data_IF_236600639155
#
_entry.id   IF_236600639155
#
_cell.length_a   1.000
_cell.length_b   1.000
_cell.length_c   1.000
_cell.angle_alpha   90.00
_cell.angle_beta   90.00
_cell.angle_gamma   90.00
#
_symmetry.space_group_name_H-M   'P 1'
#
loop_
_entity.id
_entity.type
_entity.pdbx_description
1 polymer ?
#
# COMPACT_ATOMS: atom_id res chain seq x y z
N UNK A 1 13.91 -110.96 -6.11
CA UNK A 1 13.86 -109.99 -5.45
C UNK A 1 15.07 -109.02 -5.43
N UNK A 2 16.23 -109.20 -5.95
CA UNK A 2 17.09 -108.52 -6.21
C UNK A 2 17.37 -107.28 -7.37
N UNK A 3 16.62 -107.71 -8.01
CA UNK A 3 16.64 -106.40 -9.35
C UNK A 3 15.33 -105.40 -8.75
N UNK A 4 14.29 -105.40 -7.74
CA UNK A 4 13.26 -104.48 -7.60
C UNK A 4 14.23 -103.50 -6.49
N UNK A 5 15.27 -104.32 -5.65
CA UNK A 5 16.15 -103.54 -5.20
C UNK A 5 17.24 -102.23 -5.70
N UNK A 6 17.37 -102.90 -7.28
CA UNK A 6 18.34 -102.39 -8.04
C UNK A 6 17.70 -101.28 -8.44
N UNK A 7 16.69 -101.01 -8.91
CA UNK A 7 15.87 -100.55 -9.60
C UNK A 7 14.88 -99.57 -8.34
N UNK A 8 14.61 -99.13 -6.86
CA UNK A 8 14.28 -98.57 -5.89
C UNK A 8 15.27 -97.86 -5.45
N UNK A 9 16.56 -98.18 -5.45
CA UNK A 9 17.94 -97.49 -5.38
C UNK A 9 18.43 -96.37 -6.56
N UNK A 10 18.13 -96.82 -7.62
CA UNK A 10 18.47 -96.08 -9.05
C UNK A 10 17.65 -95.04 -8.94
N UNK A 11 15.54 -95.46 -8.63
CA UNK A 11 15.31 -93.97 -8.49
C UNK A 11 15.51 -93.40 -7.55
N UNK A 12 15.88 -93.65 -6.23
CA UNK A 12 16.06 -92.80 -4.85
C UNK A 12 17.17 -91.88 -5.53
N UNK A 13 17.96 -92.29 -6.09
CA UNK A 13 19.82 -91.53 -6.22
C UNK A 13 18.55 -90.54 -7.61
N UNK A 14 17.77 -90.94 -8.28
CA UNK A 14 17.37 -89.67 -9.16
C UNK A 14 16.85 -88.61 -8.95
N UNK A 15 16.07 -89.22 -8.02
CA UNK A 15 14.99 -88.00 -6.86
C UNK A 15 16.08 -86.90 -6.24
N UNK A 16 16.94 -87.71 -5.48
CA UNK A 16 18.12 -86.85 -4.49
C UNK A 16 18.57 -85.90 -5.55
N UNK A 17 19.39 -86.32 -6.78
CA UNK A 17 20.11 -85.41 -7.27
C UNK A 17 18.70 -84.48 -8.26
N UNK A 18 17.56 -84.62 -8.56
CA UNK A 18 16.51 -84.20 -9.45
C UNK A 18 16.23 -82.61 -7.62
N UNK A 19 16.44 -82.97 -6.73
CA UNK A 19 15.94 -81.97 -5.72
C UNK A 19 17.38 -81.62 -5.32
N UNK A 20 18.88 -81.75 -5.33
CA UNK A 20 20.02 -80.78 -5.64
C UNK A 20 20.02 -80.16 -6.96
N UNK A 21 19.82 -80.47 -8.04
CA UNK A 21 19.90 -79.71 -8.74
C UNK A 21 18.02 -78.71 -8.68
N UNK A 22 17.26 -79.15 -8.53
CA UNK A 22 16.12 -78.19 -8.04
C UNK A 22 16.55 -76.70 -7.36
N UNK A 23 17.10 -77.57 -6.25
CA UNK A 23 17.31 -75.93 -4.84
C UNK A 23 18.68 -75.22 -5.54
N UNK A 24 19.53 -76.11 -6.28
CA UNK A 24 20.21 -75.38 -7.28
C UNK A 24 20.34 -74.03 -8.19
N UNK A 25 19.25 -74.88 -8.87
CA UNK A 25 18.18 -73.81 -10.18
C UNK A 25 17.70 -72.68 -9.54
N UNK A 26 17.06 -72.95 -8.19
CA UNK A 26 16.10 -71.96 -7.38
C UNK A 26 16.67 -71.03 -6.75
N UNK A 27 18.04 -71.69 -6.43
CA UNK A 27 19.06 -70.61 -5.50
C UNK A 27 19.72 -69.60 -6.70
N UNK A 28 20.02 -70.09 -8.11
CA UNK A 28 20.39 -69.05 -8.91
C UNK A 28 19.49 -68.14 -9.62
N UNK A 29 18.00 -68.79 -9.90
CA UNK A 29 17.22 -67.81 -9.89
C UNK A 29 16.54 -66.72 -9.04
N UNK A 30 16.82 -67.08 -7.87
CA UNK A 30 16.21 -66.19 -7.03
C UNK A 30 17.89 -64.90 -6.85
N UNK A 31 18.44 -65.13 -7.24
CA UNK A 31 19.90 -64.42 -7.34
C UNK A 31 20.38 -64.20 -5.84
N UNK A 32 20.73 -65.18 -5.27
CA UNK A 32 21.00 -65.08 -4.22
C UNK A 32 22.46 -65.30 -3.88
N UNK A 33 23.48 -63.92 -4.32
CA UNK A 33 24.54 -63.74 -4.06
C UNK A 33 25.06 -63.64 -2.70
N UNK A 34 25.64 -64.87 -2.49
CA UNK A 34 26.41 -65.54 -1.25
C UNK A 34 27.31 -64.19 -1.39
N UNK A 35 27.64 -63.38 -1.19
CA UNK A 35 29.01 -62.91 -0.44
C UNK A 35 29.10 -61.91 -0.86
N UNK A 36 28.34 -60.66 -1.74
CA UNK A 36 28.66 -59.17 -1.66
C UNK A 36 28.48 -58.58 -0.68
N UNK A 37 29.56 -58.07 -0.46
CA UNK A 37 29.81 -56.78 1.04
C UNK A 37 28.79 -55.77 0.58
N UNK A 38 27.41 -55.45 1.29
CA UNK A 38 26.60 -54.31 0.61
C UNK A 38 26.68 -53.13 1.46
N UNK A 39 25.91 -52.16 1.38
CA UNK A 39 26.02 -50.59 2.08
C UNK A 39 24.66 -49.99 2.17
N UNK A 40 24.35 -50.59 3.39
CA UNK A 40 22.21 -50.15 3.88
C UNK A 40 21.94 -48.60 4.10
N UNK A 41 21.46 -47.54 2.98
CA UNK A 41 20.64 -46.17 3.81
C UNK A 41 19.78 -46.39 3.62
N UNK A 42 19.21 -45.53 4.91
CA UNK A 42 17.64 -45.21 4.53
C UNK A 42 17.28 -43.99 3.98
N UNK A 43 15.97 -44.08 3.39
CA UNK A 43 15.64 -42.50 2.97
C UNK A 43 14.33 -42.45 2.93
N UNK A 44 13.52 -41.45 3.34
CA UNK A 44 12.41 -41.06 3.55
C UNK A 44 11.44 -40.49 2.19
N UNK A 45 10.86 -40.82 1.75
CA UNK A 45 10.37 -39.51 0.85
C UNK A 45 8.42 -39.86 1.38
N UNK A 46 7.68 -38.44 0.78
CA UNK A 46 6.30 -38.59 1.09
C UNK A 46 5.32 -39.05 0.65
N UNK A 47 5.82 -39.83 -0.89
CA UNK A 47 5.64 -40.87 -1.22
C UNK A 47 6.28 -41.67 -1.97
N UNK A 48 6.06 -43.20 -2.21
CA UNK A 48 6.39 -43.93 -2.52
C UNK A 48 5.52 -44.63 -4.20
N UNK A 49 4.42 -44.40 -4.27
CA UNK A 49 3.58 -45.28 -5.01
C UNK A 49 3.98 -45.74 -6.07
N UNK A 50 3.37 -47.04 -6.27
CA UNK A 50 4.33 -48.06 -7.27
C UNK A 50 5.70 -48.76 -7.01
N UNK A 51 6.69 -48.38 -6.04
CA UNK A 51 7.24 -48.66 -5.91
C UNK A 51 7.19 -49.85 -4.82
N UNK A 52 7.95 -51.11 -5.49
CA UNK A 52 8.14 -52.46 -4.53
C UNK A 52 9.12 -52.97 -3.97
N UNK A 53 9.40 -53.74 -3.38
CA UNK A 53 10.44 -54.97 -2.42
C UNK A 53 11.21 -55.47 -3.84
N UNK A 54 12.31 -55.07 -3.98
CA UNK A 54 13.18 -55.76 -4.67
C UNK A 54 13.15 -54.66 -6.35
N UNK A 55 12.69 -53.48 -6.30
CA UNK A 55 12.83 -52.84 -7.24
C UNK A 55 14.43 -52.01 -7.46
N UNK A 56 15.03 -51.73 -8.37
CA UNK A 56 16.09 -51.85 -8.76
C UNK A 56 16.74 -50.11 -8.56
N UNK A 57 17.30 -49.75 -7.59
CA UNK A 57 18.11 -48.88 -7.34
C UNK A 57 19.46 -48.39 -8.31
N UNK A 58 19.20 -47.36 -9.04
CA UNK A 58 20.19 -47.09 -10.09
C UNK A 58 21.09 -45.78 -9.66
N UNK A 59 22.31 -45.94 -10.27
CA UNK A 59 23.09 -44.61 -9.99
C UNK A 59 23.33 -44.25 -11.49
N UNK A 60 23.23 -42.81 -11.85
CA UNK A 60 23.28 -42.66 -13.06
C UNK A 60 23.25 -43.22 -13.75
N UNK A 61 21.91 -43.96 -14.07
CA UNK A 61 20.90 -44.89 -14.73
C UNK A 61 21.56 -46.25 -14.95
N UNK A 62 22.68 -46.47 -14.13
CA UNK A 62 23.32 -48.13 -13.94
C UNK A 62 22.63 -48.96 -12.69
N UNK A 63 22.40 -50.03 -12.48
CA UNK A 63 21.85 -51.04 -11.47
C UNK A 63 22.77 -51.03 -10.31
N UNK A 64 22.61 -50.54 -9.65
CA UNK A 64 23.87 -50.85 -8.16
C UNK A 64 23.17 -50.95 -6.87
N UNK A 65 21.73 -51.54 -7.44
CA UNK A 65 21.43 -52.17 -5.92
C UNK A 65 19.83 -52.27 -5.92
N UNK A 66 19.15 -52.89 -5.03
CA UNK A 66 17.44 -52.76 -5.06
C UNK A 66 16.87 -52.17 -3.75
N UNK A 67 15.65 -52.07 -3.58
CA UNK A 67 14.97 -51.55 -2.46
C UNK A 67 15.21 -52.57 -1.69
N UNK A 68 15.42 -52.99 -0.18
CA UNK A 68 15.36 -53.77 0.36
C UNK A 68 14.27 -54.32 1.77
N UNK A 69 13.63 -53.17 1.89
CA UNK A 69 12.56 -52.83 2.93
C UNK A 69 11.48 -51.71 2.46
N UNK A 70 10.37 -51.65 2.74
CA UNK A 70 9.76 -50.44 2.92
C UNK A 70 8.70 -50.13 4.06
N UNK A 71 8.64 -49.02 5.18
CA UNK A 71 8.37 -49.04 6.07
C UNK A 71 7.93 -47.82 6.09
N UNK A 72 5.97 -47.79 6.57
CA UNK A 72 5.22 -46.39 7.29
C UNK A 72 5.93 -45.62 8.63
N UNK A 73 6.15 -44.50 8.53
CA UNK A 73 6.15 -44.11 10.28
C UNK A 73 5.55 -42.85 10.10
N UNK A 74 4.61 -42.79 10.79
CA UNK A 74 3.76 -41.68 10.52
C UNK A 74 3.08 -41.32 9.17
N UNK A 75 3.03 -39.81 8.69
CA UNK A 75 3.08 -39.58 7.38
C UNK A 75 4.20 -39.47 6.48
N UNK A 76 4.99 -40.13 6.30
CA UNK A 76 5.96 -40.47 5.58
C UNK A 76 6.21 -42.05 5.36
N UNK A 77 7.06 -42.36 4.44
CA UNK A 77 7.75 -43.86 4.07
C UNK A 77 8.85 -43.74 3.84
N UNK A 78 9.37 -44.52 4.80
CA UNK A 78 10.94 -45.14 4.93
C UNK A 78 11.57 -46.17 4.15
N UNK A 79 11.85 -45.71 3.34
CA UNK A 79 12.77 -46.89 2.52
C UNK A 79 14.01 -47.22 2.70
N UNK A 80 14.16 -48.64 2.69
CA UNK A 80 15.81 -48.91 3.14
C UNK A 80 16.44 -49.69 1.43
N UNK A 81 17.75 -49.13 1.39
CA UNK A 81 18.44 -49.42 0.02
C UNK A 81 19.28 -50.24 0.52
N UNK A 82 19.62 -50.93 -0.43
CA UNK A 82 21.09 -51.90 -0.34
C UNK A 82 21.03 -51.49 -1.70
N UNK A 83 22.85 -50.86 -1.68
CA UNK A 83 23.71 -50.97 -2.57
C UNK A 83 24.82 -51.84 -2.93
N UNK A 84 25.64 -52.12 -3.82
CA UNK A 84 27.01 -52.20 -3.88
C UNK A 84 27.78 -51.76 -2.64
N UNK A 85 28.87 -52.44 -2.75
CA UNK A 85 29.78 -51.98 -1.93
C UNK A 85 30.91 -50.65 -2.53
N UNK A 86 30.86 -50.81 -3.67
CA UNK A 86 31.93 -50.01 -5.19
C UNK A 86 31.00 -48.27 -4.95
N UNK A 87 29.61 -48.24 -4.55
CA UNK A 87 28.57 -47.21 -4.94
C UNK A 87 29.87 -46.37 -3.56
N UNK A 88 29.76 -44.72 -4.27
CA UNK A 88 30.80 -44.09 -3.46
C UNK A 88 29.14 -42.52 -3.43
N UNK A 89 28.73 -42.36 -2.38
CA UNK A 89 27.78 -41.23 -2.11
C UNK A 89 28.48 -40.17 -1.70
N UNK A 90 27.87 -39.10 -1.92
CA UNK A 90 28.58 -37.56 -1.31
C UNK A 90 27.20 -37.07 -0.47
N UNK A 91 27.62 -36.03 0.19
CA UNK A 91 26.68 -35.47 1.06
C UNK A 91 25.39 -34.53 0.48
N UNK A 92 25.69 -34.58 -0.77
CA UNK A 92 25.01 -33.78 -1.66
C UNK A 92 24.33 -35.01 -2.53
N UNK A 93 24.23 -36.25 -1.84
CA UNK A 93 23.59 -36.83 -2.91
C UNK A 93 22.07 -37.36 -2.96
N UNK A 94 21.13 -36.87 -4.31
CA UNK A 94 19.64 -36.71 -4.48
C UNK A 94 19.01 -38.20 -4.77
N UNK A 95 17.92 -38.62 -3.69
CA UNK A 95 17.41 -39.80 -3.90
C UNK A 95 15.60 -39.72 -4.60
N UNK A 96 15.44 -40.18 -5.63
CA UNK A 96 14.05 -39.84 -6.86
C UNK A 96 13.42 -41.32 -6.83
N UNK A 97 12.24 -41.15 -6.36
CA UNK A 97 11.85 -42.40 -6.68
C UNK A 97 11.02 -41.93 -8.36
N UNK A 98 11.51 -42.86 -9.72
CA UNK A 98 10.83 -42.54 -10.93
C UNK A 98 10.40 -43.62 -11.53
N UNK A 99 9.80 -43.13 -12.53
CA UNK A 99 9.62 -45.15 -13.73
C UNK A 99 10.48 -45.56 -14.13
N UNK A 100 10.72 -46.83 -14.03
CA UNK A 100 11.55 -47.46 -14.08
C UNK A 100 11.33 -47.70 -16.32
N UNK A 101 10.43 -47.72 -16.50
CA UNK A 101 9.49 -47.88 -17.98
C UNK A 101 8.36 -47.87 -17.92
N UNK A 102 7.60 -47.86 -19.34
CA UNK A 102 6.46 -47.21 -19.17
C UNK A 102 4.94 -47.82 -19.15
N UNK A 103 5.63 -49.31 -18.49
CA UNK A 103 4.83 -50.78 -18.40
C UNK A 103 4.10 -50.18 -16.89
N UNK A 104 5.00 -49.13 -15.80
CA UNK A 104 4.46 -49.02 -14.37
C UNK A 104 5.95 -49.43 -13.63
N UNK A 105 6.40 -49.82 -13.87
CA UNK A 105 7.58 -50.06 -13.15
C UNK A 105 8.50 -48.93 -12.33
N UNK A 106 9.12 -49.29 -11.22
CA UNK A 106 9.74 -47.95 -10.65
C UNK A 106 10.79 -48.66 -10.18
N UNK A 107 11.47 -47.26 -9.97
CA UNK A 107 13.11 -47.47 -9.58
C UNK A 107 13.41 -46.27 -8.61
N UNK A 108 14.52 -46.43 -7.97
CA UNK A 108 15.15 -45.40 -7.33
C UNK A 108 16.26 -44.79 -7.80
N UNK A 109 16.07 -44.03 -8.10
CA UNK A 109 17.89 -43.03 -9.26
C UNK A 109 18.01 -42.19 -7.47
N UNK A 110 19.48 -42.63 -8.01
CA UNK A 110 19.99 -41.84 -7.20
C UNK A 110 21.43 -41.22 -7.89
N UNK A 111 21.20 -39.68 -7.95
CA UNK A 111 22.40 -38.98 -7.67
C UNK A 111 23.70 -38.93 -7.15
N UNK A 112 25.01 -39.46 -7.65
CA UNK A 112 25.78 -39.69 -6.47
C UNK A 112 26.26 -38.34 -5.74
N UNK A 113 26.20 -37.21 -5.90
CA UNK A 113 26.53 -35.81 -5.73
C UNK A 113 27.74 -35.64 -6.42
N UNK A 114 28.02 -34.45 -5.69
CA UNK A 114 29.92 -33.88 -5.75
C UNK A 114 30.79 -33.13 -5.01
N UNK A 115 29.91 -33.49 -3.63
CA UNK A 115 30.66 -33.01 -2.68
C UNK A 115 31.64 -33.37 -2.40
N UNK A 116 32.67 -32.71 -1.32
CA UNK A 116 33.97 -33.27 -1.01
C UNK A 116 33.80 -34.80 0.04
N UNK A 117 32.79 -34.64 0.43
CA UNK A 117 32.31 -35.26 2.02
C UNK A 117 31.45 -36.63 1.58
N UNK A 118 31.95 -37.85 2.18
CA UNK A 118 30.82 -39.42 1.90
C UNK A 118 29.96 -38.83 2.60
N UNK A 119 28.38 -39.11 2.26
CA UNK A 119 27.04 -39.29 2.79
C UNK A 119 27.73 -40.54 4.34
N UNK A 120 26.96 -39.80 5.21
CA UNK A 120 26.94 -40.50 6.63
C UNK A 120 25.47 -41.50 6.10
N UNK A 121 26.18 -42.83 6.27
CA UNK A 121 25.00 -44.32 5.66
C UNK A 121 23.94 -44.51 6.98
N UNK A 122 24.09 -43.77 7.73
CA UNK A 122 23.45 -44.29 9.09
C UNK A 122 22.27 -43.02 9.51
N UNK A 123 22.55 -42.09 9.02
CA UNK A 123 21.87 -41.02 8.89
C UNK A 123 20.61 -41.05 7.77
N UNK A 124 19.58 -40.67 8.68
CA UNK A 124 17.99 -41.04 7.56
C UNK A 124 18.31 -39.99 6.43
N UNK A 125 18.02 -40.11 4.58
CA UNK A 125 18.71 -38.83 3.99
C UNK A 125 16.91 -38.61 3.65
N UNK A 126 16.93 -37.53 2.49
CA UNK A 126 15.82 -37.16 2.15
C UNK A 126 15.09 -37.69 1.21
N UNK A 127 14.32 -38.51 0.42
CA UNK A 127 14.19 -38.35 -1.14
C UNK A 127 13.29 -37.69 -1.90
N UNK A 128 12.72 -37.73 -3.06
CA UNK A 128 11.69 -36.82 -3.84
C UNK A 128 10.47 -38.25 -4.49
N UNK A 129 9.86 -38.06 -4.50
CA UNK A 129 9.09 -38.63 -5.49
C UNK A 129 8.23 -37.71 -6.91
N UNK A 130 9.27 -37.79 -7.98
CA UNK A 130 9.07 -37.12 -9.35
C UNK A 130 7.77 -37.64 -9.96
N UNK A 131 6.93 -37.71 -9.41
CA UNK A 131 5.81 -38.35 -10.19
C UNK A 131 5.86 -39.42 -11.39
N UNK A 132 4.56 -39.82 -11.98
CA UNK A 132 5.10 -40.76 -13.64
C UNK A 132 4.10 -39.73 -14.25
N UNK A 133 4.44 -40.67 -15.62
CA UNK A 133 3.34 -39.70 -16.75
C UNK A 133 1.91 -39.83 -16.20
N UNK A 134 1.40 -40.74 -15.71
CA UNK A 134 -0.23 -40.47 -15.21
C UNK A 134 -0.10 -39.64 -14.00
N UNK A 135 0.42 -39.29 -12.97
CA UNK A 135 0.36 -38.08 -12.71
C UNK A 135 0.51 -36.70 -13.69
N UNK A 136 1.16 -36.88 -14.42
CA UNK A 136 1.74 -35.56 -14.87
C UNK A 136 0.26 -35.04 -15.78
N UNK A 137 0.05 -36.68 -16.18
CA UNK A 137 -1.65 -36.43 -17.28
C UNK A 137 -2.75 -35.90 -16.14
N UNK A 138 -2.68 -36.33 -14.82
CA UNK A 138 -3.38 -35.84 -13.90
C UNK A 138 -3.41 -34.37 -13.76
N UNK A 139 -2.47 -33.71 -13.53
CA UNK A 139 -2.27 -32.87 -13.79
C UNK A 139 -2.80 -31.48 -15.23
N UNK A 140 -2.68 -32.08 -16.13
CA UNK A 140 -2.87 -31.92 -17.31
C UNK A 140 -3.95 -31.96 -17.68
N UNK A 141 -5.30 -32.86 -17.02
CA UNK A 141 -6.87 -32.97 -16.84
C UNK A 141 -6.98 -31.32 -16.23
N UNK A 142 -6.47 -31.11 -14.99
CA UNK A 142 -6.63 -30.03 -14.29
C UNK A 142 -6.18 -28.91 -14.92
N UNK A 143 -5.28 -28.37 -15.77
CA UNK A 143 -4.86 -27.18 -16.55
C UNK A 143 -6.27 -27.14 -17.47
N UNK A 144 -6.57 -27.83 -18.20
CA UNK A 144 -7.89 -27.92 -18.97
C UNK A 144 -9.11 -27.19 -18.43
N UNK A 145 -9.47 -27.78 -17.11
CA UNK A 145 -10.66 -27.21 -16.54
C UNK A 145 -10.84 -25.92 -16.14
N UNK A 146 -9.49 -25.25 -15.67
CA UNK A 146 -8.93 -24.12 -15.45
C UNK A 146 -8.56 -23.23 -16.57
N UNK A 147 -8.47 -23.19 -17.56
CA UNK A 147 -8.20 -23.02 -18.55
C UNK A 147 -9.99 -22.39 -19.47
N UNK A 148 -10.51 -23.60 -19.31
CA UNK A 148 -12.29 -23.35 -19.57
C UNK A 148 -12.71 -22.02 -19.01
N UNK A 149 -12.38 -22.13 -17.72
CA UNK A 149 -13.11 -21.37 -16.59
C UNK A 149 -12.92 -20.04 -17.24
N UNK A 150 -11.19 -19.56 -16.75
CA UNK A 150 -11.01 -18.52 -17.14
C UNK A 150 -11.15 -18.08 -18.63
N UNK A 151 -11.61 -18.73 -19.83
CA UNK A 151 -12.18 -18.61 -20.84
C UNK A 151 -13.50 -18.13 -21.15
N UNK A 152 -14.67 -18.84 -20.50
CA UNK A 152 -15.63 -18.17 -19.92
C UNK A 152 -15.95 -16.36 -18.97
N UNK A 153 -14.86 -16.28 -18.02
CA UNK A 153 -14.84 -15.08 -17.40
C UNK A 153 -14.36 -13.55 -18.56
N UNK A 154 -13.67 -14.33 -19.27
CA UNK A 154 -13.03 -13.12 -20.54
C UNK A 154 -14.18 -13.16 -21.11
N UNK A 155 -15.31 -14.32 -21.92
CA UNK A 155 -16.28 -14.45 -22.69
C UNK A 155 -17.60 -12.87 -21.67
N UNK A 156 -17.48 -13.64 -20.57
CA UNK A 156 -18.22 -12.60 -19.52
C UNK A 156 -18.41 -11.17 -19.50
N UNK A 157 -16.56 -10.87 -19.68
CA UNK A 157 -16.33 -9.36 -19.35
C UNK A 157 -16.48 -8.98 -20.49
N UNK A 158 -16.02 -9.07 -21.57
CA UNK A 158 -15.54 -8.87 -22.99
C UNK A 158 -17.57 -8.60 -23.37
N UNK A 159 -18.49 -9.24 -22.72
CA UNK A 159 -20.09 -9.07 -23.01
C UNK A 159 -20.33 -7.84 -22.80
N UNK A 160 -19.85 -8.09 -21.22
CA UNK A 160 -20.08 -6.55 -19.99
C UNK A 160 -19.80 -5.29 -20.86
N UNK A 161 -18.74 -5.11 -21.45
CA UNK A 161 -17.75 -3.69 -21.88
C UNK A 161 -18.64 -3.91 -23.34
N UNK A 162 -18.75 -4.48 -24.33
CA UNK A 162 -19.37 -4.54 -25.59
C UNK A 162 -20.54 -3.62 -25.02
N UNK A 163 -21.38 -4.37 -24.26
CA UNK A 163 -22.76 -3.96 -23.69
C UNK A 163 -22.83 -2.40 -23.44
N UNK A 164 -22.32 -2.42 -21.99
CA UNK A 164 -21.63 -0.83 -22.04
C UNK A 164 -21.91 0.20 -23.00
N UNK A 165 -21.11 -0.09 -24.06
CA UNK A 165 -20.51 0.86 -25.49
C UNK A 165 -21.22 0.34 -26.09
N UNK A 166 -21.79 -0.09 -26.32
CA UNK A 166 -23.18 -0.67 -27.57
C UNK A 166 -24.53 0.04 -27.13
N UNK A 167 -24.39 0.37 -25.68
CA UNK A 167 -25.52 0.89 -25.14
C UNK A 167 -25.74 2.23 -25.67
N UNK A 168 -26.84 2.45 -26.07
CA UNK A 168 -27.75 3.50 -26.65
C UNK A 168 -27.99 4.78 -26.01
N UNK A 169 -28.14 4.43 -24.71
CA UNK A 169 -28.44 5.24 -23.73
C UNK A 169 -27.46 6.21 -23.16
N UNK A 170 -26.22 5.40 -22.65
CA UNK A 170 -25.28 5.63 -22.54
C UNK A 170 -24.30 6.92 -23.41
N UNK A 171 -24.56 6.21 -24.61
CA UNK A 171 -23.94 7.05 -25.69
C UNK A 171 -24.69 8.44 -25.96
N UNK A 172 -25.75 8.14 -25.89
CA UNK A 172 -26.65 9.58 -26.27
C UNK A 172 -26.57 10.47 -24.67
N UNK A 173 -26.52 10.21 -23.28
CA UNK A 173 -26.54 10.31 -22.12
C UNK A 173 -25.03 11.31 -22.27
N UNK A 174 -24.32 10.45 -22.60
CA UNK A 174 -22.35 11.14 -22.77
C UNK A 174 -22.74 12.42 -24.19
N UNK A 175 -23.27 12.20 -25.19
CA UNK A 175 -23.47 13.07 -26.06
C UNK A 175 -24.18 14.39 -25.65
N UNK A 176 -25.65 14.13 -24.67
CA UNK A 176 -25.79 15.06 -23.74
C UNK A 176 -25.21 15.78 -23.28
N UNK A 177 -24.35 15.49 -22.26
CA UNK A 177 -23.74 15.94 -21.43
C UNK A 177 -22.26 16.65 -21.76
N UNK A 178 -21.67 16.02 -23.37
CA UNK A 178 -21.03 17.15 -24.00
C UNK A 178 -21.41 18.32 -24.48
N UNK A 179 -22.85 18.06 -24.93
CA UNK A 179 -23.15 19.49 -25.71
C UNK A 179 -23.63 20.26 -24.59
N UNK A 180 -23.99 20.07 -23.69
CA UNK A 180 -24.15 20.62 -22.18
C UNK A 180 -22.93 21.62 -21.63
N UNK A 181 -21.75 21.15 -21.82
CA UNK A 181 -20.74 21.56 -21.58
C UNK A 181 -19.82 22.33 -22.26
N UNK A 182 -20.33 22.52 -23.90
CA UNK A 182 -19.98 23.14 -24.86
C UNK A 182 -20.64 24.49 -24.89
N UNK A 183 -22.10 24.48 -24.14
CA UNK A 183 -23.06 25.53 -24.48
C UNK A 183 -22.81 26.28 -22.74
N UNK A 184 -22.58 25.36 -22.10
CA UNK A 184 -21.72 26.35 -20.78
C UNK A 184 -20.46 27.16 -20.78
N UNK A 185 -19.75 26.19 -21.74
CA UNK A 185 -18.41 27.06 -22.12
C UNK A 185 -18.59 28.37 -23.16
N UNK A 186 -19.55 28.08 -23.72
CA UNK A 186 -19.46 29.61 -24.94
C UNK A 186 -20.66 30.48 -23.95
N UNK A 187 -21.50 30.35 -22.90
CA UNK A 187 -22.40 31.27 -22.18
C UNK A 187 -21.42 31.80 -21.15
N UNK A 188 -20.28 30.85 -20.37
CA UNK A 188 -19.36 31.78 -19.93
C UNK A 188 -18.07 32.03 -20.50
N UNK A 189 -18.16 32.26 -21.73
CA UNK A 189 -17.29 32.78 -22.26
C UNK A 189 -17.96 34.81 -22.89
N UNK A 190 -19.02 33.91 -23.06
CA UNK A 190 -19.72 35.55 -23.51
C UNK A 190 -20.14 36.28 -21.97
N UNK A 191 -20.75 35.48 -21.31
CA UNK A 191 -20.42 36.43 -19.75
C UNK A 191 -19.46 37.31 -19.64
N UNK A 192 -18.08 36.47 -20.00
CA UNK A 192 -16.93 37.46 -19.45
C UNK A 192 -16.74 38.14 -20.29
N UNK A 193 -16.14 38.14 -21.73
CA UNK A 193 -16.62 38.95 -23.04
C UNK A 193 -17.55 40.17 -22.42
N UNK A 194 -18.99 39.79 -22.55
CA UNK A 194 -19.58 41.10 -22.19
C UNK A 194 -19.74 41.94 -20.99
N UNK A 195 -18.59 41.34 -19.81
CA UNK A 195 -18.58 42.27 -18.46
C UNK A 195 -17.43 42.50 -18.55
N UNK A 196 -16.28 42.11 -19.74
CA UNK A 196 -14.79 42.18 -19.22
C UNK A 196 -14.45 44.01 -19.50
N UNK A 197 -15.10 44.28 -19.42
CA UNK A 197 -14.99 46.28 -20.14
C UNK A 197 -15.87 46.44 -18.64
N UNK A 198 -16.78 46.39 -17.89
CA UNK A 198 -17.23 46.75 -16.94
C UNK A 198 -16.00 46.30 -15.53
N UNK A 199 -15.88 45.22 -15.89
CA UNK A 199 -14.71 44.29 -14.58
C UNK A 199 -13.18 46.05 -14.44
N UNK A 200 -12.50 45.86 -15.80
CA UNK A 200 -11.86 46.77 -15.83
C UNK A 200 -12.19 47.98 -15.45
N UNK A 201 -13.35 48.89 -15.56
CA UNK A 201 -13.60 50.04 -15.67
C UNK A 201 -13.79 50.06 -13.97
N UNK A 202 -14.09 49.44 -13.67
CA UNK A 202 -14.12 48.80 -11.97
C UNK A 202 -12.86 48.81 -11.24
N UNK A 203 -12.14 47.87 -11.88
CA UNK A 203 -10.40 47.90 -11.47
C UNK A 203 -9.91 49.26 -11.39
N UNK A 204 -10.18 50.14 -12.65
CA UNK A 204 -9.65 51.47 -12.89
C UNK A 204 -9.83 52.62 -11.80
N UNK A 205 -11.33 52.48 -11.74
CA UNK A 205 -12.22 53.18 -10.87
C UNK A 205 -11.21 53.26 -9.00
N UNK A 206 -11.25 51.68 -8.70
CA UNK A 206 -10.64 51.68 -7.65
C UNK A 206 -9.14 52.36 -7.51
N UNK A 207 -8.59 51.47 -8.86
CA UNK A 207 -7.60 52.43 -8.13
C UNK A 207 -7.11 53.73 -8.41
N UNK A 208 -8.01 54.71 -8.89
CA UNK A 208 -8.26 56.00 -8.88
C UNK A 208 -8.92 56.49 -8.29
N UNK A 209 -9.82 55.72 -6.81
CA UNK A 209 -10.17 56.32 -5.39
C UNK A 209 -9.07 55.65 -4.46
N UNK A 210 -8.32 54.60 -4.62
CA UNK A 210 -7.39 54.25 -3.51
C UNK A 210 -6.23 55.43 -3.91
N UNK A 211 -5.47 55.81 -5.28
CA UNK A 211 -4.99 56.70 -5.46
C UNK A 211 -5.25 58.49 -5.28
N UNK A 212 -6.49 58.69 -5.17
CA UNK A 212 -6.93 59.82 -4.94
C UNK A 212 -7.06 59.66 -3.03
N UNK A 213 -7.68 58.52 -2.81
CA UNK A 213 -7.02 58.98 -1.05
C UNK A 213 -5.66 59.07 -0.77
N UNK A 214 -5.14 58.53 -1.28
CA UNK A 214 -3.81 58.37 -0.56
C UNK A 214 -3.09 59.88 -0.92
N UNK A 215 -3.31 60.56 -1.96
CA UNK A 215 -2.65 61.74 -2.29
C UNK A 215 -3.20 62.85 -1.04
N UNK A 216 -5.20 62.59 -1.04
CA UNK A 216 -6.13 63.25 -0.39
C UNK A 216 -4.92 63.61 1.03
N UNK A 217 -4.97 62.12 1.73
CA UNK A 217 -4.44 62.17 3.11
C UNK A 217 -3.03 62.48 3.13
N UNK A 218 -2.07 62.60 2.08
CA UNK A 218 -0.40 62.92 1.86
C UNK A 218 -0.63 64.62 2.00
N UNK A 219 -1.05 65.04 1.16
CA UNK A 219 -1.60 66.76 0.80
C UNK A 219 -2.26 66.90 2.23
N UNK A 220 -2.69 66.72 3.17
CA UNK A 220 -3.80 67.35 4.09
C UNK A 220 -3.03 66.99 5.33
N UNK A 221 -2.17 66.05 5.56
CA UNK A 221 -1.65 65.17 6.75
C UNK A 221 -0.58 66.41 7.55
N UNK A 222 -0.19 67.09 7.27
CA UNK A 222 0.60 68.38 7.52
C UNK A 222 -0.97 69.60 8.17
N UNK A 223 -1.19 70.09 7.37
CA UNK A 223 -2.43 70.54 7.62
C UNK A 223 -3.88 70.45 8.61
N UNK A 224 -3.74 68.81 8.64
CA UNK A 224 -5.04 68.42 9.80
C UNK A 224 -4.23 68.40 11.01
N UNK A 225 -2.95 67.95 11.57
CA UNK A 225 -2.06 67.87 11.94
C UNK A 225 -1.76 69.51 13.04
N UNK A 226 -1.71 70.45 11.94
CA UNK A 226 -1.46 71.78 12.42
C UNK A 226 -2.60 71.94 13.12
N UNK A 227 -3.78 71.68 12.45
CA UNK A 227 -5.33 72.09 13.03
C UNK A 227 -5.93 71.42 14.28
N UNK A 228 -5.08 70.42 14.59
CA UNK A 228 -5.66 69.70 15.86
C UNK A 228 -4.66 69.75 17.06
N UNK A 229 -3.18 70.67 16.67
CA UNK A 229 -1.95 71.14 17.41
C UNK A 229 -2.82 72.67 17.56
N UNK A 230 -3.48 73.04 17.22
CA UNK A 230 -4.21 74.81 16.89
C UNK A 230 -5.31 74.43 18.09
N UNK A 231 -5.94 73.36 17.44
CA UNK A 231 -7.47 72.85 18.77
C UNK A 231 -7.07 72.48 20.11
N UNK A 232 -5.95 71.64 20.00
CA UNK A 232 -5.32 71.34 21.38
C UNK A 232 -4.82 72.59 22.20
N UNK A 233 -4.10 73.37 21.79
CA UNK A 233 -3.42 74.37 22.17
C UNK A 233 -5.00 75.71 22.77
N UNK A 234 -5.73 75.83 21.70
CA UNK A 234 -7.03 76.57 22.42
C UNK A 234 -7.99 76.34 23.18
N UNK A 235 -7.83 74.25 23.49
CA UNK A 235 -8.27 73.86 24.42
C UNK A 235 -7.77 74.21 25.75
N UNK A 236 -6.11 73.99 25.72
CA UNK A 236 -5.57 74.32 26.81
C UNK A 236 -5.55 75.91 27.42
N UNK A 237 -5.71 76.57 26.47
CA UNK A 237 -5.80 78.27 27.04
C UNK A 237 -6.69 78.44 27.91
N UNK A 238 -8.08 77.76 27.00
CA UNK A 238 -9.42 77.80 27.34
C UNK A 238 -9.27 76.89 28.74
N UNK A 239 -9.06 76.40 28.70
CA UNK A 239 -8.88 75.50 30.62
C UNK A 239 -8.47 76.36 31.28
N UNK A 240 -7.04 76.87 31.23
CA UNK A 240 -6.84 77.98 31.95
C UNK A 240 -7.31 78.87 32.03
N UNK A 241 -7.92 79.72 30.90
CA UNK A 241 -8.84 80.62 31.15
C UNK A 241 -9.93 80.77 32.23
N UNK A 242 -10.73 79.46 31.96
CA UNK A 242 -11.77 79.23 33.00
C UNK A 242 -10.71 78.79 34.45
N UNK A 243 -10.34 78.33 35.06
CA UNK A 243 -9.47 78.65 36.24
C UNK A 243 -8.87 80.01 36.70
N UNK A 244 -8.42 80.60 35.39
CA UNK A 244 -8.40 82.03 36.23
C UNK A 244 -9.54 82.94 36.14
N UNK A 245 -10.52 82.46 35.65
CA UNK A 245 -11.81 83.31 35.59
C UNK A 245 -13.06 82.64 37.13
N UNK A 246 -12.88 81.40 37.17
CA UNK A 246 -13.12 80.69 38.84
C UNK A 246 -12.47 81.37 39.83
N UNK A 247 -10.90 81.59 39.76
CA UNK A 247 -9.99 82.80 41.31
C UNK A 247 -10.77 84.15 40.98
N UNK A 248 -10.98 84.20 39.41
CA UNK A 248 -11.86 85.88 40.11
C UNK A 248 -12.99 86.08 40.65
N UNK A 249 -13.63 84.88 40.40
CA UNK A 249 -15.02 84.91 41.21
C UNK A 249 -14.96 84.85 42.88
N UNK A 250 -13.62 83.70 42.55
CA UNK A 250 -13.85 83.79 44.49
C UNK A 250 -13.10 84.79 45.12
N UNK A 251 -12.33 86.19 44.03
CA UNK A 251 -11.91 87.11 44.55
C UNK A 251 -12.73 88.14 44.68
N UNK A 252 -13.75 87.99 43.75
CA UNK A 252 -14.57 89.45 43.60
C UNK A 252 -15.86 88.93 44.40
N UNK A 253 -16.44 87.63 44.79
CA UNK A 253 -17.55 87.55 45.82
C UNK A 253 -17.12 88.12 47.15
N UNK A 254 -16.68 88.66 47.37
CA UNK A 254 -15.50 89.91 48.61
C UNK A 254 -16.14 91.02 47.97
N UNK A 255 -16.45 91.65 47.39
CA UNK A 255 -17.31 93.24 46.83
C UNK A 255 -18.34 93.48 45.96
N UNK A 256 -19.76 93.30 46.36
CA UNK A 256 -20.93 93.81 45.95
C UNK A 256 -20.64 94.62 44.89
N UNK A 257 -20.05 94.60 43.54
CA UNK A 257 -19.99 94.65 42.21
C UNK A 257 -21.02 93.82 41.10
N UNK A 258 -21.89 94.59 40.34
CA UNK A 258 -22.84 94.11 39.06
C UNK A 258 -21.81 93.63 38.34
N UNK A 259 -20.49 93.63 38.25
CA UNK A 259 -19.50 92.83 37.68
C UNK A 259 -19.69 91.26 37.90
N UNK A 260 -19.43 91.29 39.32
CA UNK A 260 -19.79 90.09 40.13
C UNK A 260 -20.35 88.98 39.10
N UNK A 261 -21.75 89.67 39.53
CA UNK A 261 -23.00 88.85 39.16
C UNK A 261 -23.23 88.23 37.90
N UNK A 262 -22.37 88.65 37.07
CA UNK A 262 -22.79 88.23 35.56
C UNK A 262 -21.73 87.43 35.14
N UNK A 263 -20.34 86.95 36.41
CA UNK A 263 -18.97 86.57 36.15
C UNK A 263 -19.40 84.96 36.93
N UNK A 264 -20.32 85.19 38.00
CA UNK A 264 -20.55 84.51 38.83
C UNK A 264 -22.28 83.81 38.09
N UNK A 265 -22.64 83.73 37.20
CA UNK A 265 -23.62 82.93 36.62
C UNK A 265 -22.83 81.38 36.25
N UNK A 266 -23.54 80.55 36.90
CA UNK A 266 -23.50 79.14 36.85
C UNK A 266 -23.35 78.76 35.60
N UNK A 267 -24.83 78.92 34.78
CA UNK A 267 -25.59 78.65 33.40
C UNK A 267 -24.07 78.45 32.25
N UNK A 268 -23.97 80.14 32.22
CA UNK A 268 -22.50 80.06 31.39
C UNK A 268 -21.28 79.45 31.77
N UNK A 269 -21.05 79.16 33.05
CA UNK A 269 -19.42 78.25 33.09
C UNK A 269 -19.92 76.98 33.09
N UNK A 270 -21.13 76.45 33.23
CA UNK A 270 -21.42 75.41 32.55
C UNK A 270 -21.66 75.24 31.09
N UNK A 271 -22.32 76.11 30.60
CA UNK A 271 -22.09 76.15 28.70
C UNK A 271 -21.10 76.09 28.11
N UNK A 272 -19.75 76.89 28.63
CA UNK A 272 -18.43 76.82 28.31
C UNK A 272 -17.95 75.58 28.76
N UNK A 273 -17.77 75.20 29.85
CA UNK A 273 -17.56 73.94 30.13
C UNK A 273 -17.95 72.91 29.52
N UNK A 274 -19.32 72.65 29.27
CA UNK A 274 -19.42 71.48 28.30
C UNK A 274 -19.06 71.81 26.87
N UNK A 275 -19.11 72.75 26.26
CA UNK A 275 -18.19 73.18 24.98
C UNK A 275 -17.43 72.55 24.69
N UNK A 276 -16.19 73.02 25.63
CA UNK A 276 -15.19 72.51 25.75
C UNK A 276 -15.40 71.17 25.94
N UNK A 277 -15.75 70.24 26.96
CA UNK A 277 -16.00 68.91 26.82
C UNK A 277 -15.97 68.42 25.52
N UNK A 278 -16.69 68.66 24.60
CA UNK A 278 -17.61 68.30 23.53
C UNK A 278 -16.59 68.47 22.57
N UNK A 279 -15.72 69.61 22.43
CA UNK A 279 -14.84 70.05 21.44
C UNK A 279 -13.22 69.02 22.00
N UNK A 280 -13.61 68.36 23.13
CA UNK A 280 -12.19 67.59 23.73
C UNK A 280 -12.84 66.46 22.84
N UNK A 281 -13.29 66.06 23.09
CA UNK A 281 -13.95 64.33 22.49
C UNK A 281 -14.25 64.25 21.46
N UNK A 282 -14.64 65.13 20.23
CA UNK A 282 -14.42 65.75 19.14
C UNK A 282 -13.06 64.96 18.47
N UNK A 283 -12.27 66.10 19.24
CA UNK A 283 -10.63 66.25 19.01
C UNK A 283 -10.38 64.74 19.56
N UNK A 284 -10.67 63.91 20.18
CA UNK A 284 -9.90 62.64 20.51
C UNK A 284 -10.34 61.51 19.63
N UNK A 285 -11.57 61.80 19.30
CA UNK A 285 -12.00 60.67 18.01
C UNK A 285 -11.45 60.70 16.90
N UNK A 286 -11.33 61.80 16.47
CA UNK A 286 -10.62 62.34 14.96
C UNK A 286 -9.14 62.19 15.48
N UNK A 287 -8.22 62.11 16.54
CA UNK A 287 -6.92 61.55 16.47
C UNK A 287 -6.98 60.32 16.60
N UNK A 288 -7.97 59.22 17.54
CA UNK A 288 -7.96 57.89 17.54
C UNK A 288 -8.08 57.48 16.28
N UNK A 289 -9.10 57.84 14.96
CA UNK A 289 -9.23 57.51 13.93
C UNK A 289 -8.24 57.86 12.81
N UNK A 290 -7.48 58.59 12.98
CA UNK A 290 -6.37 58.65 12.38
C UNK A 290 -5.35 58.02 12.43
N UNK A 291 -5.10 57.46 13.50
CA UNK A 291 -3.94 56.90 14.25
C UNK A 291 -3.83 55.42 14.53
N UNK A 292 -5.20 55.29 14.89
CA UNK A 292 -5.56 53.49 15.14
C UNK A 292 -6.11 52.43 13.75
N UNK A 293 -6.73 52.96 12.95
CA UNK A 293 -7.62 51.74 12.55
C UNK A 293 -7.67 51.77 10.82
N UNK A 294 -6.90 53.63 10.37
CA UNK A 294 -7.40 54.19 8.60
C UNK A 294 -8.97 54.47 8.62
N UNK A 295 -8.77 55.39 7.51
CA UNK A 295 -10.04 55.97 7.39
C UNK A 295 -11.28 55.11 6.79
N UNK A 296 -11.83 54.58 7.65
CA UNK A 296 -13.13 54.04 6.70
C UNK A 296 -13.85 54.18 6.05
N UNK A 297 -13.41 53.53 4.16
CA UNK A 297 -14.06 54.61 3.45
C UNK A 297 -15.27 53.51 3.39
N UNK A 298 -16.95 54.09 3.91
CA UNK A 298 -17.91 52.94 3.31
C UNK A 298 -17.65 52.98 1.38
N UNK A 299 -17.29 52.07 0.90
CA UNK A 299 -18.07 52.22 -0.69
C UNK A 299 -18.66 51.43 -0.69
N UNK A 300 -20.28 52.30 -1.12
CA UNK A 300 -21.99 51.70 -1.65
C UNK A 300 -21.32 51.32 -3.02
N UNK A 301 -21.20 49.82 -3.48
CA UNK A 301 -21.61 49.50 -4.66
C UNK A 301 -22.79 49.28 -4.89
N UNK A 302 -23.82 50.10 -5.84
CA UNK A 302 -25.03 49.73 -6.46
C UNK A 302 -24.71 48.29 -6.57
#
# INVERSE_FOLDING_TARGET
MKDQRKTEIKVGITVVLGILIFVWVFGWAKNLTVGSERKEISVKFSSVAGLEIGDPVTINGVRKGYVDDILIKGNEVVTVLNLEKEVNLKTDATFSVMMLDLMGGKKIEVNPGSASEEIDYIKMQNGEFLGDIASAMAMLGTVQNDLVDVIKEVKVTLSSVNKTLTDQQFNNDLKTSVSNLVELTENLNSLIKANSGEINKLLKSGNELAQNVNEFIKTNKDSISQTLSAVQDVLKESKTMLVKVNSLIDQTNRSENNLGKILNDPKLLEDIKESISHVKDLTRILVEQLKAKGIEVNAHIF
#
